data_IF_852501555772
#
_entry.id   IF_852501555772
#
_cell.length_a   1.000
_cell.length_b   1.000
_cell.length_c   1.000
_cell.angle_alpha   90.00
_cell.angle_beta   90.00
_cell.angle_gamma   90.00
#
_symmetry.space_group_name_H-M   'P 1'
#
loop_
_entity.id
_entity.type
_entity.pdbx_description
1 polymer ?
#
# COMPACT_ATOMS: atom_id res chain seq x y z
N UNK A 1 29.60 11.28 9.99
CA UNK A 1 30.13 10.08 9.30
C UNK A 1 28.45 10.61 8.39
N UNK A 2 28.34 10.08 7.23
CA UNK A 2 27.54 10.02 6.31
C UNK A 2 26.77 9.09 5.57
N UNK A 3 25.74 8.63 7.00
CA UNK A 3 25.34 7.14 6.60
C UNK A 3 24.28 7.26 5.45
N UNK A 4 23.41 8.49 4.98
CA UNK A 4 22.66 8.47 3.83
C UNK A 4 23.43 8.37 2.72
N UNK A 5 24.70 8.61 2.28
CA UNK A 5 25.78 8.33 1.06
C UNK A 5 26.24 7.28 1.10
N UNK A 6 26.52 6.80 2.15
CA UNK A 6 26.90 5.11 2.39
C UNK A 6 26.03 3.89 1.71
N UNK A 7 24.73 4.34 2.40
CA UNK A 7 23.77 3.38 2.03
C UNK A 7 23.47 3.80 0.85
N UNK A 8 23.06 4.80 0.48
CA UNK A 8 22.51 4.78 -1.27
C UNK A 8 23.91 3.95 -2.25
N UNK A 9 25.04 4.49 -2.00
CA UNK A 9 26.36 3.62 -2.25
C UNK A 9 26.31 2.11 -2.87
N UNK A 10 25.79 1.77 -1.73
CA UNK A 10 25.73 -0.06 -1.61
C UNK A 10 24.32 -0.31 -2.32
N UNK A 11 23.16 0.63 -1.88
CA UNK A 11 21.61 0.26 -2.42
C UNK A 11 21.10 1.58 -3.20
N UNK A 12 21.42 1.80 -4.45
CA UNK A 12 21.48 2.66 -5.30
C UNK A 12 19.76 2.98 -5.55
N UNK A 13 18.99 1.81 -5.04
CA UNK A 13 17.33 1.36 -5.50
C UNK A 13 17.05 1.76 -4.00
N UNK A 14 17.44 1.87 -2.99
CA UNK A 14 16.46 2.29 -1.75
C UNK A 14 15.92 3.53 -1.83
N UNK A 15 14.92 3.64 -1.41
CA UNK A 15 13.73 4.52 -1.57
C UNK A 15 13.52 5.63 -0.26
N UNK A 16 14.55 6.87 -0.37
CA UNK A 16 14.52 8.14 0.70
C UNK A 16 13.71 7.50 1.59
N UNK A 17 12.36 7.30 1.71
CA UNK A 17 11.38 6.96 3.00
C UNK A 17 12.25 5.82 3.79
N UNK A 18 12.79 4.91 3.54
CA UNK A 18 13.28 3.63 3.83
C UNK A 18 14.92 3.87 4.14
N UNK A 19 15.39 4.45 3.80
CA UNK A 19 16.57 4.98 4.35
C UNK A 19 16.55 5.78 5.71
N UNK A 20 15.31 7.00 6.03
CA UNK A 20 14.82 7.89 6.46
C UNK A 20 14.38 6.68 7.87
N UNK A 21 13.57 5.44 7.97
CA UNK A 21 13.12 5.04 8.64
C UNK A 21 14.48 3.67 9.54
N UNK A 22 15.17 3.76 8.08
CA UNK A 22 16.52 2.87 9.06
C UNK A 22 17.46 4.08 10.04
N UNK A 23 17.62 4.66 9.96
CA UNK A 23 18.15 6.00 10.36
C UNK A 23 17.24 6.27 11.63
N UNK A 24 15.75 6.70 11.77
CA UNK A 24 15.15 6.13 13.21
C UNK A 24 15.54 5.24 13.92
N UNK A 25 15.31 3.98 13.44
CA UNK A 25 15.63 2.57 14.01
C UNK A 25 17.05 2.98 14.49
N UNK A 26 17.98 3.15 13.94
CA UNK A 26 19.57 3.18 14.36
C UNK A 26 19.72 4.03 15.58
N UNK A 27 18.82 5.83 15.46
CA UNK A 27 18.84 6.23 16.11
C UNK A 27 18.44 5.83 17.76
N UNK A 28 17.61 5.49 17.71
CA UNK A 28 16.47 4.61 18.76
C UNK A 28 17.07 3.85 19.79
N UNK A 29 18.23 2.63 18.77
CA UNK A 29 18.99 1.83 19.19
C UNK A 29 20.19 2.75 19.63
N UNK A 30 20.83 3.68 19.37
CA UNK A 30 21.57 4.61 19.91
C UNK A 30 20.73 5.65 21.05
N UNK A 31 19.58 5.33 21.31
CA UNK A 31 19.11 5.86 22.99
C UNK A 31 18.95 7.42 22.65
N UNK A 32 18.36 7.65 21.33
CA UNK A 32 18.21 8.75 20.54
C UNK A 32 19.18 10.03 20.53
N UNK A 33 20.68 9.68 20.63
CA UNK A 33 21.71 10.51 20.26
C UNK A 33 21.85 10.45 18.59
N UNK A 34 22.64 11.27 18.42
CA UNK A 34 23.38 10.82 17.33
C UNK A 34 24.36 9.94 16.62
N UNK A 35 24.35 9.82 15.70
CA UNK A 35 25.14 8.82 15.29
C UNK A 35 26.34 9.07 14.78
N UNK A 36 27.76 9.43 15.78
CA UNK A 36 28.90 9.41 15.06
C UNK A 36 29.27 8.71 15.02
N UNK A 37 29.47 6.77 15.19
CA UNK A 37 30.19 5.88 14.83
C UNK A 37 29.16 4.33 14.91
N UNK A 38 29.46 3.84 14.98
CA UNK A 38 28.80 2.86 14.38
C UNK A 38 28.79 1.82 16.12
N UNK A 39 29.84 1.79 17.06
CA UNK A 39 30.45 0.78 18.42
C UNK A 39 29.07 0.62 18.73
N UNK A 40 28.48 1.66 19.11
CA UNK A 40 27.24 0.86 19.63
C UNK A 40 26.45 -0.01 19.81
N UNK A 41 26.48 -0.73 17.72
CA UNK A 41 26.36 -2.19 17.66
C UNK A 41 27.01 -3.32 18.34
N UNK A 42 28.50 -2.96 18.78
CA UNK A 42 28.85 -4.52 19.13
C UNK A 42 28.09 -4.33 20.55
N UNK A 43 27.36 -3.65 21.50
CA UNK A 43 27.34 -3.96 22.75
C UNK A 43 25.74 -5.16 22.15
N UNK A 44 26.02 -6.13 22.30
CA UNK A 44 24.79 -7.10 21.70
C UNK A 44 23.75 -7.05 22.58
N UNK A 45 24.53 -7.01 23.82
CA UNK A 45 23.16 -7.62 25.06
C UNK A 45 22.39 -6.24 25.00
N UNK A 46 22.56 -4.71 25.50
CA UNK A 46 22.15 -3.73 25.17
C UNK A 46 21.27 -3.40 23.91
N UNK A 47 21.77 -3.91 23.12
CA UNK A 47 20.66 -3.84 21.47
C UNK A 47 19.58 -4.81 21.69
N UNK A 48 19.54 -6.25 22.29
CA UNK A 48 18.77 -7.09 22.95
C UNK A 48 17.83 -6.40 23.68
N UNK A 49 18.25 -6.20 24.72
CA UNK A 49 17.21 -5.38 25.37
C UNK A 49 16.35 -4.64 25.16
N UNK A 50 16.79 -3.47 24.46
CA UNK A 50 16.00 -2.72 23.62
C UNK A 50 15.19 -3.18 22.49
N UNK A 51 15.19 -4.38 21.97
CA UNK A 51 14.31 -5.12 20.87
C UNK A 51 13.28 -5.97 22.00
N UNK A 52 13.56 -6.70 22.54
CA UNK A 52 12.88 -7.43 23.98
C UNK A 52 11.64 -6.86 23.97
N UNK A 53 11.55 -5.41 23.98
CA UNK A 53 10.38 -4.77 24.19
C UNK A 53 9.23 -4.48 23.21
N UNK A 54 9.88 -4.56 21.85
CA UNK A 54 9.32 -4.17 20.83
C UNK A 54 8.59 -5.41 20.10
N UNK A 55 7.39 -4.80 19.43
CA UNK A 55 6.61 -6.20 18.84
C UNK A 55 7.51 -6.74 17.24
N UNK A 56 7.64 -7.79 17.40
CA UNK A 56 7.95 -8.49 16.25
C UNK A 56 8.51 -7.90 14.98
N UNK A 57 7.40 -7.25 14.49
CA UNK A 57 7.32 -6.62 12.91
C UNK A 57 8.52 -5.13 13.67
N UNK A 58 8.63 -4.89 14.43
CA UNK A 58 9.18 -3.90 14.34
C UNK A 58 11.07 -4.07 15.31
N UNK A 59 11.10 -5.33 15.43
CA UNK A 59 11.99 -5.91 15.78
C UNK A 59 12.94 -5.83 14.35
N UNK A 60 12.21 -7.03 13.83
CA UNK A 60 12.51 -7.38 12.09
C UNK A 60 13.18 -5.93 11.25
N UNK A 61 12.31 -4.94 11.45
CA UNK A 61 12.64 -3.51 11.05
C UNK A 61 14.04 -2.84 11.58
N UNK A 62 14.35 -3.23 13.01
CA UNK A 62 15.23 -2.49 13.62
C UNK A 62 16.70 -3.42 13.28
N UNK A 63 16.63 -4.59 13.29
CA UNK A 63 17.71 -5.35 12.71
C UNK A 63 18.14 -5.54 11.18
N UNK A 64 16.88 -5.37 10.67
CA UNK A 64 16.84 -5.23 9.12
C UNK A 64 18.25 -3.71 8.64
N UNK A 65 17.56 -2.27 9.54
CA UNK A 65 18.37 -1.05 9.44
C UNK A 65 19.94 -1.68 9.85
N UNK A 66 20.18 -2.34 10.89
CA UNK A 66 21.18 -2.88 11.69
C UNK A 66 22.27 -3.39 10.36
N UNK A 67 21.62 -4.29 9.47
CA UNK A 67 22.23 -5.09 9.12
C UNK A 67 22.84 -4.42 7.75
N UNK A 68 21.67 -3.45 7.61
CA UNK A 68 22.09 -2.35 5.86
C UNK A 68 23.05 -1.65 6.27
N UNK A 69 23.13 -1.22 7.21
CA UNK A 69 24.38 0.12 8.19
C UNK A 69 25.73 -0.96 8.40
N UNK A 70 25.54 -1.85 9.10
CA UNK A 70 27.14 -2.21 9.08
C UNK A 70 27.36 -2.83 7.60
N UNK A 71 26.90 -3.15 7.01
CA UNK A 71 27.26 -4.01 5.56
C UNK A 71 27.69 -2.40 4.58
N UNK A 72 27.06 -1.34 4.66
CA UNK A 72 27.29 -0.63 4.08
C UNK A 72 29.03 0.02 4.61
N UNK A 73 29.04 0.05 6.08
CA UNK A 73 30.29 0.72 6.76
C UNK A 73 31.55 -0.48 6.76
N UNK A 74 31.28 -1.98 5.72
CA UNK A 74 32.31 -2.86 5.89
C UNK A 74 32.48 -3.34 7.33
N UNK A 75 31.23 -3.58 8.17
CA UNK A 75 31.66 -3.78 9.34
C UNK A 75 32.10 -5.19 9.71
N UNK A 76 32.84 -5.71 10.65
CA UNK A 76 33.48 -6.92 11.17
C UNK A 76 32.36 -8.17 10.62
N UNK A 77 32.78 -8.93 9.90
CA UNK A 77 31.75 -9.94 10.06
C UNK A 77 31.19 -10.90 10.82
N UNK A 78 32.01 -10.94 11.59
CA UNK A 78 31.44 -11.65 13.05
C UNK A 78 30.01 -11.08 13.52
N UNK A 79 30.15 -9.86 13.51
CA UNK A 79 29.10 -8.83 14.15
C UNK A 79 27.99 -8.41 13.11
N UNK A 80 28.17 -9.20 11.64
CA UNK A 80 27.21 -8.95 10.83
C UNK A 80 26.40 -10.15 10.82
N UNK A 81 27.32 -11.15 11.12
CA UNK A 81 26.45 -13.09 11.49
C UNK A 81 25.77 -13.01 12.22
N UNK A 82 26.09 -12.35 13.87
CA UNK A 82 25.28 -11.63 14.82
C UNK A 82 24.18 -11.35 14.61
N UNK A 83 23.93 -10.14 13.49
CA UNK A 83 22.83 -9.52 13.06
C UNK A 83 22.06 -10.55 12.55
N UNK A 84 22.50 -11.31 11.56
CA UNK A 84 21.94 -12.19 10.68
C UNK A 84 21.26 -13.44 11.09
N UNK A 85 21.96 -14.03 12.31
CA UNK A 85 20.89 -14.86 12.96
C UNK A 85 20.34 -14.35 13.85
N UNK A 86 19.89 -13.57 14.05
CA UNK A 86 18.64 -12.76 14.96
C UNK A 86 17.44 -12.75 14.07
N UNK A 87 18.08 -11.77 12.45
CA UNK A 87 16.97 -11.51 11.87
C UNK A 87 16.54 -12.81 10.91
N UNK A 88 16.88 -13.79 10.63
CA UNK A 88 16.81 -15.25 10.33
C UNK A 88 15.50 -15.97 11.61
N UNK A 89 15.83 -15.46 12.87
CA UNK A 89 15.00 -16.13 13.90
C UNK A 89 13.75 -15.49 13.77
N UNK A 90 13.61 -14.27 14.07
CA UNK A 90 12.70 -13.00 13.52
C UNK A 90 11.97 -13.79 12.73
N UNK A 91 12.72 -13.51 11.32
CA UNK A 91 11.82 -14.46 10.12
C UNK A 91 11.32 -15.54 10.25
N UNK A 92 11.39 -16.28 10.80
CA UNK A 92 11.11 -17.51 10.90
C UNK A 92 9.92 -17.94 11.84
N UNK A 93 9.75 -16.96 13.17
CA UNK A 93 9.13 -16.61 13.73
C UNK A 93 7.81 -15.73 13.38
N UNK A 94 8.30 -15.09 12.12
CA UNK A 94 7.06 -14.06 11.95
C UNK A 94 6.68 -14.81 10.52
N UNK A 95 7.07 -15.56 9.95
CA UNK A 95 6.80 -16.32 8.83
C UNK A 95 5.74 -17.80 9.44
N UNK A 96 5.98 -18.29 10.83
CA UNK A 96 5.13 -19.18 11.63
C UNK A 96 3.87 -18.38 11.94
N UNK A 97 3.66 -17.23 12.12
CA UNK A 97 2.42 -16.51 12.33
C UNK A 97 1.35 -16.26 11.60
N UNK A 98 2.20 -15.71 10.36
CA UNK A 98 1.48 -15.13 8.70
C UNK A 98 0.91 -16.75 8.63
N UNK A 99 1.81 -18.12 8.04
CA UNK A 99 1.41 -19.20 7.81
C UNK A 99 -0.13 -19.41 8.12
N UNK A 100 -0.67 -19.33 9.20
CA UNK A 100 -1.76 -19.63 10.37
C UNK A 100 -3.06 -18.55 9.42
N UNK A 101 -2.82 -17.17 8.80
CA UNK A 101 -3.67 -16.64 8.26
C UNK A 101 -4.73 -16.15 9.10
N UNK A 102 -4.47 -15.94 10.52
CA UNK A 102 -5.04 -15.98 11.46
C UNK A 102 -5.43 -14.29 10.97
N UNK A 103 -6.48 -13.36 11.50
CA UNK A 103 -6.64 -12.10 12.18
C UNK A 103 -5.89 -11.38 12.51
N UNK A 104 -5.51 -10.42 12.73
CA UNK A 104 -4.52 -9.76 13.62
C UNK A 104 -5.41 -8.88 14.67
N UNK A 105 -5.28 -8.81 15.62
CA UNK A 105 -6.21 -7.98 16.86
C UNK A 105 -6.97 -7.21 16.55
N UNK A 106 -6.12 -6.18 15.67
CA UNK A 106 -6.75 -5.00 15.00
C UNK A 106 -7.50 -5.16 13.69
N UNK A 107 -7.26 -5.83 13.33
CA UNK A 107 -8.01 -6.79 11.77
C UNK A 107 -9.28 -7.55 12.58
N UNK A 108 -9.55 -8.48 13.53
CA UNK A 108 -10.83 -8.87 14.06
C UNK A 108 -11.54 -7.55 14.79
N UNK A 109 -11.00 -6.66 15.41
CA UNK A 109 -11.42 -5.73 16.07
C UNK A 109 -12.59 -4.60 14.93
N UNK A 110 -11.98 -4.63 13.67
CA UNK A 110 -12.25 -3.78 12.34
C UNK A 110 -12.47 -4.41 11.29
N UNK A 111 -12.73 -5.69 11.79
CA UNK A 111 -13.24 -6.52 10.55
C UNK A 111 -14.44 -6.53 10.05
N UNK A 112 -15.01 -6.26 8.66
CA UNK A 112 -16.49 -6.05 8.59
C UNK A 112 -16.53 -6.92 7.31
N UNK A 113 -17.89 -7.00 6.70
CA UNK A 113 -18.10 -7.57 5.03
C UNK A 113 -18.06 -6.51 4.44
N UNK A 114 -17.86 -7.10 3.12
CA UNK A 114 -17.85 -6.09 2.06
C UNK A 114 -19.23 -5.51 1.35
N UNK A 115 -20.24 -6.17 1.93
CA UNK A 115 -21.52 -5.46 2.00
C UNK A 115 -22.18 -4.55 2.72
N UNK A 116 -21.24 -4.15 3.96
CA UNK A 116 -20.82 -2.73 4.70
C UNK A 116 -20.18 -1.97 4.03
N UNK A 117 -19.24 -1.81 3.46
CA UNK A 117 -18.69 -0.80 2.53
C UNK A 117 -19.42 -0.57 1.33
N UNK A 118 -20.09 -1.81 0.60
CA UNK A 118 -21.21 -1.22 -0.23
C UNK A 118 -22.73 -0.40 0.29
N UNK A 119 -22.77 -0.69 1.28
CA UNK A 119 -23.33 0.40 2.05
C UNK A 119 -23.10 1.82 2.41
N UNK A 120 -22.17 2.27 2.73
CA UNK A 120 -21.12 3.18 2.85
C UNK A 120 -21.66 4.46 1.36
N UNK A 121 -20.73 3.38 0.47
CA UNK A 121 -21.05 3.85 -0.87
C UNK A 121 -22.17 4.57 -1.44
N UNK A 122 -23.20 3.41 -1.15
CA UNK A 122 -24.51 3.84 -1.51
C UNK A 122 -25.70 4.52 -0.76
N UNK A 123 -24.93 4.98 0.08
CA UNK A 123 -25.36 6.25 1.12
C UNK A 123 -24.64 7.59 0.44
N UNK A 124 -23.22 7.70 0.20
CA UNK A 124 -22.93 8.91 -0.54
C UNK A 124 -23.49 8.90 -1.84
N UNK A 125 -23.44 7.94 -2.75
CA UNK A 125 -24.28 8.16 -4.14
C UNK A 125 -25.92 8.99 -3.89
N UNK A 126 -26.45 8.59 -3.15
CA UNK A 126 -27.65 9.12 -2.90
C UNK A 126 -27.54 10.49 -2.41
N UNK A 127 -26.64 10.85 -1.41
CA UNK A 127 -26.48 12.08 -1.13
C UNK A 127 -25.98 12.70 -2.66
N UNK A 128 -25.27 12.84 -3.39
CA UNK A 128 -24.94 13.14 -4.22
C UNK A 128 -25.86 13.19 -5.25
N UNK A 129 -26.79 11.92 -5.66
CA UNK A 129 -27.28 12.46 -6.73
C UNK A 129 -28.78 13.31 -6.11
N UNK A 130 -28.74 13.29 -4.98
CA UNK A 130 -29.44 14.15 -4.18
C UNK A 130 -29.07 16.25 -4.52
N UNK A 131 -28.12 16.19 -4.70
CA UNK A 131 -27.40 17.39 -4.74
C UNK A 131 -27.96 17.81 -6.46
N UNK A 132 -28.07 16.90 -7.56
CA UNK A 132 -28.24 17.57 -8.64
C UNK A 132 -27.27 18.25 -8.89
N UNK A 133 -26.00 18.03 -9.47
CA UNK A 133 -24.84 18.35 -9.55
C UNK A 133 -25.21 18.52 -11.18
N UNK A 134 -25.57 17.64 -12.36
CA UNK A 134 -25.54 18.13 -13.55
C UNK A 134 -25.57 19.20 -13.92
N UNK A 135 -26.68 19.78 -13.01
CA UNK A 135 -27.31 21.15 -13.50
C UNK A 135 -27.01 22.64 -13.00
N UNK A 136 -25.43 22.02 -11.70
CA UNK A 136 -24.79 23.20 -11.73
C UNK A 136 -23.89 23.72 -12.33
N UNK A 137 -23.24 24.77 -12.63
CA UNK A 137 -22.32 25.31 -13.00
C UNK A 137 -21.05 25.80 -12.22
N UNK A 138 -21.06 25.95 -10.61
CA UNK A 138 -20.51 25.84 -9.44
C UNK A 138 -20.35 24.84 -8.71
N UNK A 139 -19.93 24.52 -7.68
CA UNK A 139 -19.88 23.87 -6.24
C UNK A 139 -19.81 24.64 -4.88
N UNK A 140 -20.15 24.59 -4.15
CA UNK A 140 -19.71 25.08 -2.71
C UNK A 140 -18.56 23.92 -2.62
N UNK A 141 -17.92 24.31 -1.92
CA UNK A 141 -16.79 23.42 -1.19
C UNK A 141 -17.06 22.21 -0.53
N UNK A 142 -18.26 22.02 0.32
CA UNK A 142 -18.63 20.94 0.68
C UNK A 142 -19.32 20.07 0.01
N UNK A 143 -19.83 20.41 -1.04
CA UNK A 143 -20.56 19.86 -2.23
C UNK A 143 -19.70 19.16 -3.12
N UNK A 144 -18.66 19.93 -3.20
CA UNK A 144 -17.07 19.51 -3.91
C UNK A 144 -16.35 18.26 -3.57
N UNK A 145 -15.68 18.56 -1.73
CA UNK A 145 -15.82 17.89 -0.80
C UNK A 145 -16.51 16.01 -1.00
N UNK A 146 -17.93 16.49 -1.30
CA UNK A 146 -18.78 15.25 -0.92
C UNK A 146 -18.75 14.61 -2.47
N UNK A 147 -18.48 15.15 -3.55
CA UNK A 147 -18.36 14.81 -4.60
C UNK A 147 -17.00 13.41 -4.77
N UNK A 148 -15.98 14.50 -4.49
CA UNK A 148 -14.37 13.56 -4.34
C UNK A 148 -14.87 12.73 -3.32
N UNK A 149 -15.17 12.40 -2.19
CA UNK A 149 -15.59 11.26 -1.06
C UNK A 149 -16.48 9.98 -1.99
N UNK A 150 -17.82 10.49 -2.99
CA UNK A 150 -17.69 9.76 -3.78
C UNK A 150 -16.68 8.76 -4.74
N UNK A 151 -16.08 9.59 -5.56
CA UNK A 151 -14.96 9.50 -6.30
C UNK A 151 -14.28 8.22 -5.40
N UNK A 152 -13.55 8.40 -4.15
CA UNK A 152 -12.44 7.63 -3.35
C UNK A 152 -13.46 6.13 -3.32
N UNK A 153 -14.87 6.54 -2.94
CA UNK A 153 -15.51 5.46 -2.16
C UNK A 153 -15.87 4.53 -3.53
N UNK A 154 -16.08 4.97 -4.58
CA UNK A 154 -16.06 4.23 -5.70
C UNK A 154 -15.26 3.27 -6.07
N UNK A 155 -13.69 4.21 -6.15
CA UNK A 155 -12.68 3.51 -6.43
C UNK A 155 -12.24 2.13 -5.75
N UNK A 156 -12.53 2.21 -4.20
CA UNK A 156 -12.70 1.12 -3.69
C UNK A 156 -13.49 0.39 -3.47
N UNK A 157 -14.69 0.30 -3.77
CA UNK A 157 -15.61 -0.65 -3.85
C UNK A 157 -15.97 -1.08 -5.26
N UNK A 158 -15.73 -0.72 -6.59
CA UNK A 158 -16.12 -0.45 -7.91
C UNK A 158 -14.75 -1.45 -8.26
N UNK A 159 -13.89 -1.10 -7.95
CA UNK A 159 -12.33 -1.93 -8.28
C UNK A 159 -11.89 -2.79 -7.51
N UNK A 160 -11.20 -3.79 -7.56
CA UNK A 160 -10.16 -4.49 -6.70
C UNK A 160 -9.32 -3.11 -6.10
N UNK A 161 -9.27 -3.22 -4.53
CA UNK A 161 -8.53 -2.40 -3.78
C UNK A 161 -6.84 -1.90 -4.29
N UNK A 162 -6.30 -1.03 -4.94
CA UNK A 162 -4.97 -1.06 -4.94
C UNK A 162 -4.44 -0.23 -3.53
N UNK A 163 -3.22 -0.43 -3.74
CA UNK A 163 -2.90 0.50 -2.23
C UNK A 163 -3.03 1.89 -2.55
N UNK A 164 -2.20 2.75 -2.16
CA UNK A 164 -2.83 4.62 -2.37
C UNK A 164 -2.11 5.00 -3.63
N UNK A 165 -2.44 4.25 -4.62
CA UNK A 165 -1.39 4.62 -5.80
C UNK A 165 -2.63 5.68 -7.01
N UNK A 166 -3.35 5.62 -6.48
CA UNK A 166 -4.65 6.63 -6.79
C UNK A 166 -4.27 8.51 -6.30
N UNK A 167 -3.65 8.10 -5.38
CA UNK A 167 -3.04 9.48 -4.95
C UNK A 167 -1.57 8.98 -4.87
N UNK A 168 -0.49 9.91 -5.38
CA UNK A 168 -0.35 11.27 -6.45
C UNK A 168 -1.06 10.90 -7.68
N UNK A 169 -1.48 11.30 -8.51
CA UNK A 169 -2.06 10.97 -9.92
C UNK A 169 -2.70 12.49 -10.90
N UNK A 170 -1.81 12.20 -12.05
CA UNK A 170 -2.49 13.30 -13.29
C UNK A 170 -3.63 12.93 -13.73
N UNK A 171 -3.78 13.72 -14.13
CA UNK A 171 -5.24 13.95 -15.43
C UNK A 171 -4.69 13.65 -16.20
N UNK A 172 -4.87 13.32 -18.06
CA UNK A 172 -3.84 13.54 -18.92
C UNK A 172 -5.25 13.23 -20.17
N UNK A 173 -5.05 14.18 -21.19
CA UNK A 173 -5.81 13.99 -22.55
C UNK A 173 -5.07 13.15 -23.35
N UNK A 174 -3.70 13.57 -23.51
CA UNK A 174 -2.78 13.12 -25.00
C UNK A 174 -1.77 11.85 -24.47
N UNK A 175 -1.83 11.15 -25.00
CA UNK A 175 -0.34 10.04 -24.93
C UNK A 175 0.81 9.94 -24.84
N UNK A 176 0.64 11.25 -25.42
CA UNK A 176 2.11 11.69 -25.62
C UNK A 176 2.66 12.76 -24.72
N UNK A 177 1.82 12.73 -23.90
CA UNK A 177 2.03 13.52 -22.40
C UNK A 177 2.18 12.61 -21.23
N UNK A 178 2.55 11.34 -21.41
CA UNK A 178 2.00 10.41 -20.38
C UNK A 178 3.65 10.09 -20.06
N UNK A 179 4.26 9.97 -19.07
CA UNK A 179 6.09 9.09 -18.88
C UNK A 179 5.39 8.10 -18.20
N UNK A 180 6.93 7.30 -18.42
CA UNK A 180 6.80 6.45 -16.92
C UNK A 180 7.36 6.15 -15.52
N UNK A 181 6.97 7.43 -15.18
CA UNK A 181 7.79 8.06 -14.06
C UNK A 181 6.35 8.35 -12.73
N UNK A 182 5.37 8.60 -13.48
CA UNK A 182 3.90 8.80 -12.71
C UNK A 182 2.77 8.64 -13.01
N UNK A 183 1.82 8.51 -11.82
CA UNK A 183 0.30 7.66 -12.23
C UNK A 183 -0.91 8.85 -13.00
N UNK A 184 -1.38 8.07 -14.09
CA UNK A 184 -2.47 9.05 -14.76
C UNK A 184 -3.35 8.25 -14.72
N UNK A 185 -4.81 9.25 -14.50
CA UNK A 185 -6.14 9.35 -15.07
C UNK A 185 -6.02 9.28 -16.78
N UNK A 186 -5.59 8.15 -18.01
CA UNK A 186 -5.54 9.21 -19.13
C UNK A 186 -7.34 9.13 -19.56
N UNK A 187 -7.63 10.29 -19.99
CA UNK A 187 -9.07 10.43 -20.17
C UNK A 187 -8.96 10.82 -21.64
N UNK A 188 -9.02 9.80 -22.49
CA UNK A 188 -9.49 9.37 -23.91
C UNK A 188 -10.70 9.74 -24.52
N UNK A 189 -11.85 10.48 -23.88
CA UNK A 189 -13.00 10.73 -23.91
C UNK A 189 -14.08 9.88 -23.17
N UNK A 190 -14.66 10.59 -23.53
CA UNK A 190 -15.87 9.89 -22.06
C UNK A 190 -16.15 8.37 -21.90
N UNK A 191 -15.76 7.67 -22.99
CA UNK A 191 -15.80 5.75 -22.58
C UNK A 191 -14.76 5.07 -22.73
N UNK A 192 -13.41 6.53 -23.04
CA UNK A 192 -12.45 5.98 -23.04
C UNK A 192 -11.32 6.42 -21.76
N UNK A 193 -11.58 6.03 -20.90
CA UNK A 193 -11.13 6.08 -19.15
C UNK A 193 -10.19 4.79 -19.26
N UNK A 194 -8.83 4.81 -18.85
CA UNK A 194 -8.19 4.28 -18.29
C UNK A 194 -7.36 5.07 -16.80
N UNK A 195 -7.02 4.05 -16.13
CA UNK A 195 -6.00 4.35 -15.44
C UNK A 195 -4.17 3.80 -15.29
N UNK A 196 -3.28 4.25 -15.54
CA UNK A 196 -1.94 3.99 -15.68
C UNK A 196 -1.25 4.50 -15.00
N UNK A 197 -0.86 3.11 -13.88
CA UNK A 197 0.50 2.97 -12.87
C UNK A 197 1.28 2.69 -13.14
N UNK A 198 2.27 3.35 -13.26
CA UNK A 198 3.70 3.12 -13.60
C UNK A 198 4.20 3.04 -11.69
N UNK A 199 3.89 4.09 -11.27
CA UNK A 199 4.87 4.42 -9.92
C UNK A 199 4.44 3.82 -8.95
N UNK A 200 4.33 2.44 -8.03
CA UNK A 200 4.10 1.88 -6.79
C UNK A 200 4.88 0.60 -6.41
N UNK A 201 4.60 -0.25 -5.11
CA UNK A 201 5.71 -0.62 -4.65
C UNK A 201 6.56 -1.80 -5.77
N UNK A 202 5.83 -2.56 -6.41
CA UNK A 202 6.35 -3.40 -6.90
C UNK A 202 6.88 -3.17 -8.71
N UNK A 203 6.45 -1.75 -8.66
CA UNK A 203 6.70 -1.95 -10.42
C UNK A 203 7.90 -2.20 -10.95
N UNK A 204 8.76 -2.18 -10.66
CA UNK A 204 10.59 -2.67 -11.10
C UNK A 204 10.32 -4.08 -11.13
N UNK A 205 9.32 -4.92 -10.55
CA UNK A 205 9.13 -6.66 -10.95
C UNK A 205 7.61 -6.51 -12.15
N UNK A 206 6.94 -5.72 -11.90
CA UNK A 206 5.91 -6.15 -12.73
C UNK A 206 5.36 -5.29 -14.17
N UNK A 207 5.98 -3.73 -13.97
CA UNK A 207 6.27 -2.94 -15.01
C UNK A 207 5.04 -1.87 -15.02
N UNK A 208 4.43 -1.18 -15.55
CA UNK A 208 3.47 -0.37 -16.25
C UNK A 208 2.25 -1.41 -15.86
N UNK A 209 1.16 -0.72 -15.29
CA UNK A 209 -0.61 -1.63 -15.07
C UNK A 209 -1.15 -0.71 -15.72
N UNK A 210 -2.18 -1.13 -16.13
CA UNK A 210 -3.28 -0.53 -16.62
C UNK A 210 -4.50 -1.09 -15.97
N UNK A 211 -5.43 -0.16 -15.66
CA UNK A 211 -6.47 -0.36 -15.00
C UNK A 211 -8.00 0.09 -16.02
N UNK A 212 -8.62 -1.06 -16.35
CA UNK A 212 -10.03 -0.43 -16.68
C UNK A 212 -11.10 0.07 -15.74
N UNK A 213 -11.74 1.12 -16.05
CA UNK A 213 -12.71 1.20 -14.97
C UNK A 213 -14.12 1.03 -15.77
N UNK A 214 -14.79 0.26 -15.12
CA UNK A 214 -16.49 0.30 -14.78
C UNK A 214 -17.39 1.01 -15.40
N UNK A 215 -18.15 0.99 -15.75
CA UNK A 215 -19.14 2.02 -16.83
C UNK A 215 -19.37 2.68 -15.43
N UNK A 216 -20.01 2.42 -14.14
CA UNK A 216 -20.48 3.01 -13.24
C UNK A 216 -19.31 3.76 -12.39
N UNK A 217 -18.22 3.42 -12.27
CA UNK A 217 -16.78 4.51 -12.08
C UNK A 217 -16.92 5.51 -13.04
N UNK A 218 -16.95 5.20 -13.92
CA UNK A 218 -16.64 6.11 -15.36
C UNK A 218 -17.33 7.21 -15.19
N UNK A 219 -18.79 7.01 -15.11
CA UNK A 219 -20.02 7.90 -15.14
C UNK A 219 -19.79 8.88 -13.58
N UNK A 220 -19.02 7.96 -12.57
CA UNK A 220 -18.83 9.16 -11.39
C UNK A 220 -17.34 10.20 -11.46
N UNK A 221 -16.42 9.41 -12.27
CA UNK A 221 -15.36 10.28 -12.66
C UNK A 221 -15.81 11.06 -13.82
N UNK A 222 -16.23 10.86 -14.52
CA UNK A 222 -16.81 12.08 -15.45
C UNK A 222 -17.26 13.14 -15.03
N UNK A 223 -18.38 13.11 -13.80
CA UNK A 223 -19.08 14.15 -13.20
C UNK A 223 -17.76 14.79 -12.11
N UNK A 224 -16.92 14.30 -11.52
CA UNK A 224 -15.73 14.78 -10.96
C UNK A 224 -14.97 15.58 -11.54
N UNK A 225 -14.42 15.44 -12.95
CA UNK A 225 -13.71 16.12 -14.14
C UNK A 225 -14.22 17.19 -14.85
N UNK A 226 -15.93 17.35 -14.76
CA UNK A 226 -17.12 18.31 -15.18
C UNK A 226 -16.07 19.66 -13.80
N UNK A 227 -16.08 19.19 -12.56
CA UNK A 227 -15.51 20.25 -11.60
C UNK A 227 -14.15 20.01 -11.35
N UNK A 228 -13.32 19.46 -11.52
CA UNK A 228 -11.94 19.20 -11.36
C UNK A 228 -11.27 19.51 -12.53
N UNK A 229 -10.42 20.69 -12.35
CA UNK A 229 -10.11 21.06 -13.99
C UNK A 229 -8.58 21.42 -13.51
N UNK A 230 -7.93 20.75 -12.59
CA UNK A 230 -6.19 21.14 -11.79
C UNK A 230 -5.49 20.27 -12.46
N UNK A 231 -6.15 19.40 -13.64
CA UNK A 231 -5.02 18.64 -13.90
C UNK A 231 -4.56 17.54 -12.94
N UNK A 232 -4.60 17.46 -11.66
CA UNK A 232 -4.75 16.25 -10.76
C UNK A 232 -5.98 15.65 -10.45
N UNK A 233 -5.97 14.44 -10.75
CA UNK A 233 -7.03 13.36 -10.27
C UNK A 233 -8.08 13.59 -8.50
N UNK A 234 -6.50 13.41 -7.44
CA UNK A 234 -7.74 13.61 -6.38
C UNK A 234 -6.84 14.78 -5.60
N UNK A 235 -7.74 15.57 -5.01
CA UNK A 235 -7.19 17.07 -4.58
C UNK A 235 -7.08 17.03 -2.85
N UNK A 236 -6.33 17.97 -2.28
CA UNK A 236 -6.01 18.13 -0.77
C UNK A 236 -7.47 19.34 -0.76
N UNK A 237 -7.21 19.95 0.43
CA UNK A 237 -8.56 21.13 0.78
C UNK A 237 -7.41 22.40 0.31
N UNK A 238 -6.44 22.37 -0.09
CA UNK A 238 -5.83 23.52 -1.05
C UNK A 238 -6.46 23.45 -2.64
N UNK A 239 -6.53 22.03 -3.02
CA UNK A 239 -7.36 22.16 -4.67
C UNK A 239 -5.55 21.71 -4.59
N UNK A 240 -4.45 21.01 -4.29
CA UNK A 240 -3.22 20.21 -5.05
C UNK A 240 -3.46 19.22 -4.89
N UNK A 241 -2.20 18.42 -6.05
CA UNK A 241 -2.51 17.31 -5.52
C UNK A 241 -2.53 16.54 -4.09
N UNK A 242 -3.34 15.52 -3.88
CA UNK A 242 -3.55 14.49 -2.93
C UNK A 242 -2.15 13.55 -2.86
N UNK A 243 -2.11 13.77 -1.06
CA UNK A 243 -0.79 12.88 -0.87
C UNK A 243 -1.53 11.21 -0.77
N UNK A 244 -0.54 10.08 -0.66
CA UNK A 244 -0.64 8.90 -0.39
C UNK A 244 -1.36 8.59 1.21
N UNK A 245 -0.79 9.68 1.96
CA UNK A 245 -1.29 10.11 3.41
C UNK A 245 -2.73 10.29 3.47
N UNK A 246 -2.91 11.78 2.30
CA UNK A 246 -4.42 12.46 2.60
C UNK A 246 -4.93 11.28 2.12
N UNK A 247 -5.06 10.54 1.10
CA UNK A 247 -6.11 9.68 0.56
C UNK A 247 -6.44 8.45 1.83
N UNK A 248 -5.18 8.13 2.67
CA UNK A 248 -5.37 7.21 3.69
C UNK A 248 -6.26 7.30 4.62
N UNK A 249 -6.32 8.67 4.88
CA UNK A 249 -7.02 9.59 6.01
C UNK A 249 -8.51 9.66 5.25
N UNK A 250 -8.82 10.15 4.16
CA UNK A 250 -9.64 10.05 3.31
C UNK A 250 -10.85 9.05 3.26
N UNK A 251 -9.92 7.49 3.26
CA UNK A 251 -10.88 6.30 3.39
C UNK A 251 -11.28 6.35 4.64
N UNK A 252 -10.14 6.50 5.73
CA UNK A 252 -10.64 6.40 6.91
C UNK A 252 -12.10 6.96 7.35
N UNK A 253 -11.91 8.31 6.90
CA UNK A 253 -12.94 9.30 7.27
C UNK A 253 -14.08 8.64 6.87
N UNK A 254 -14.02 8.44 5.01
CA UNK A 254 -15.35 7.53 4.03
C UNK A 254 -15.91 6.83 5.14
N UNK A 255 -15.19 5.68 5.40
CA UNK A 255 -16.48 4.64 5.79
C UNK A 255 -16.27 4.81 7.73
N UNK A 256 -15.71 5.71 8.23
CA UNK A 256 -16.15 5.79 9.52
C UNK A 256 -17.81 5.43 9.85
N UNK A 257 -18.92 6.21 9.15
CA UNK A 257 -20.22 5.28 9.27
C UNK A 257 -20.11 3.96 9.70
N UNK A 258 -19.02 2.74 9.32
CA UNK A 258 -19.30 1.49 9.74
C UNK A 258 -18.84 1.21 11.25
N UNK A 259 -18.89 2.34 12.17
CA UNK A 259 -18.44 2.17 13.08
C UNK A 259 -16.52 1.57 13.76
N UNK A 260 -16.10 1.22 12.42
CA UNK A 260 -14.75 0.86 12.32
C UNK A 260 -13.73 1.49 11.70
N UNK A 261 -12.43 1.49 12.08
CA UNK A 261 -11.51 1.95 11.77
C UNK A 261 -10.95 1.40 10.40
N UNK A 262 -11.61 1.54 9.30
CA UNK A 262 -11.34 1.06 7.74
C UNK A 262 -10.32 1.82 6.98
N UNK A 263 -9.24 0.69 7.30
CA UNK A 263 -7.54 1.31 6.39
C UNK A 263 -7.41 0.71 4.89
N UNK A 264 -6.77 1.40 4.01
CA UNK A 264 -6.68 0.32 2.64
C UNK A 264 -6.29 -0.72 2.84
N UNK A 265 -5.29 -1.28 4.08
CA UNK A 265 -4.85 -2.59 4.26
C UNK A 265 -5.92 -3.51 4.44
N UNK A 266 -6.55 -3.42 5.60
CA UNK A 266 -7.96 -3.76 5.31
C UNK A 266 -8.82 -3.93 4.65
N UNK A 267 -9.15 -2.94 3.68
CA UNK A 267 -9.76 -2.73 2.62
C UNK A 267 -9.19 -4.10 1.58
N UNK A 268 -8.25 -4.52 1.49
CA UNK A 268 -7.62 -5.67 0.39
C UNK A 268 -7.69 -6.55 1.38
N UNK A 269 -7.84 -6.80 2.57
CA UNK A 269 -7.93 -8.25 2.87
C UNK A 269 -9.47 -8.30 2.83
N UNK A 270 -10.05 -7.94 3.11
CA UNK A 270 -11.43 -8.07 3.21
C UNK A 270 -12.10 -8.77 1.93
N UNK A 271 -11.59 -7.79 0.93
CA UNK A 271 -11.86 -7.95 -0.58
C UNK A 271 -11.15 -9.17 -0.80
N UNK A 272 -9.90 -9.96 -0.49
CA UNK A 272 -9.30 -10.93 -0.76
C UNK A 272 -9.86 -11.91 -0.61
N UNK A 273 -10.27 -11.64 0.93
CA UNK A 273 -11.17 -12.56 1.82
C UNK A 273 -12.34 -13.53 1.44
N UNK A 274 -12.97 -12.52 0.64
CA UNK A 274 -14.47 -12.43 -0.07
C UNK A 274 -14.48 -13.25 -1.83
N UNK A 275 -13.38 -12.74 -2.04
CA UNK A 275 -13.16 -13.10 -3.70
C UNK A 275 -12.20 -14.20 -4.11
N UNK A 276 -11.57 -14.62 -3.13
CA UNK A 276 -10.73 -15.96 -3.13
C UNK A 276 -11.39 -16.66 -2.60
N UNK A 277 -11.32 -18.00 -2.92
CA UNK A 277 -11.70 -19.42 -2.30
C UNK A 277 -10.06 -20.19 -1.61
N UNK A 278 -9.90 -19.38 -0.85
CA UNK A 278 -9.12 -20.01 0.03
C UNK A 278 -8.58 -21.83 0.76
N UNK A 279 -10.11 -22.06 0.86
CA UNK A 279 -9.94 -23.64 0.73
C UNK A 279 -9.79 -24.34 -0.52
N UNK A 280 -9.70 -23.63 -1.75
CA UNK A 280 -9.51 -24.25 -2.91
C UNK A 280 -7.92 -24.48 -3.16
N UNK A 281 -7.79 -23.42 -3.07
CA UNK A 281 -6.14 -22.53 -2.83
C UNK A 281 -5.69 -24.02 -1.92
N UNK A 282 -5.77 -24.44 -0.98
CA UNK A 282 -5.18 -24.65 0.19
C UNK A 282 -5.05 -26.64 -0.52
N UNK A 283 -6.42 -26.72 -0.79
CA UNK A 283 -6.52 -27.87 -1.46
C UNK A 283 -5.56 -28.58 -3.03
N UNK A 284 -5.54 -27.38 -3.28
CA UNK A 284 -4.52 -27.41 -4.89
C UNK A 284 -3.26 -27.64 -4.45
N UNK A 285 -2.50 -26.63 -3.32
CA UNK A 285 -1.23 -27.03 -2.47
C UNK A 285 -0.88 -28.01 -1.93
N UNK A 286 -1.90 -28.96 -1.50
CA UNK A 286 -2.01 -29.83 -0.82
C UNK A 286 -1.53 -30.98 -1.63
N UNK A 287 -2.43 -30.97 -2.92
CA UNK A 287 -2.25 -31.60 -4.01
C UNK A 287 -0.91 -31.66 -5.06
N UNK A 288 -0.70 -30.78 -5.16
CA UNK A 288 0.68 -30.37 -5.43
C UNK A 288 2.30 -31.22 -4.68
N UNK A 289 1.93 -30.95 -3.14
CA UNK A 289 2.54 -31.58 -2.84
C UNK A 289 2.96 -32.81 -2.11
N UNK A 290 1.69 -33.62 -2.77
CA UNK A 290 1.24 -35.08 -2.71
C UNK A 290 2.02 -35.56 -4.26
N UNK A 291 2.01 -34.85 -5.17
CA UNK A 291 2.20 -34.96 -6.49
C UNK A 291 3.59 -34.55 -6.09
N UNK A 292 4.55 -34.73 -5.24
CA UNK A 292 5.75 -33.63 -5.41
C UNK A 292 6.75 -33.28 -5.81
N UNK A 293 5.30 -32.04 -6.83
CA UNK A 293 5.85 -31.22 -7.60
C UNK A 293 5.06 -29.60 -6.58
N UNK A 294 5.90 -28.12 -6.96
CA UNK A 294 5.51 -27.16 -7.01
C UNK A 294 3.87 -26.62 -7.43
N UNK A 295 3.36 -25.68 -6.87
CA UNK A 295 1.95 -25.30 -7.12
C UNK A 295 2.16 -24.78 -8.41
N UNK A 296 3.23 -24.02 -8.21
CA UNK A 296 3.37 -23.33 -10.19
C UNK A 296 3.86 -24.08 -10.88
N UNK A 297 4.27 -25.84 -11.15
CA UNK A 297 4.42 -26.79 -11.70
C UNK A 297 3.25 -26.95 -12.01
N UNK A 298 2.05 -27.59 -11.15
CA UNK A 298 0.82 -27.86 -11.05
C UNK A 298 0.39 -26.85 -12.18
N UNK A 299 -0.15 -25.86 -12.04
CA UNK A 299 -0.74 -24.99 -12.55
C UNK A 299 -0.11 -24.62 -14.14
N UNK A 300 1.04 -24.47 -14.12
CA UNK A 300 1.83 -24.07 -15.38
C UNK A 300 1.81 -25.45 -16.50
N UNK A 301 2.16 -26.55 -15.66
CA UNK A 301 1.57 -28.04 -17.12
C UNK A 301 0.99 -28.70 -16.75
N UNK A 302 0.53 -28.97 -15.48
CA UNK A 302 -0.81 -30.37 -15.90
C UNK A 302 -2.08 -29.84 -15.64
N UNK A 303 -2.24 -28.51 -15.35
CA UNK A 303 -3.92 -28.10 -15.58
C UNK A 303 -3.68 -27.17 -17.02
N UNK A 304 -4.83 -27.88 -17.21
CA UNK A 304 -5.56 -27.40 -18.26
C UNK A 304 -7.08 -27.15 -18.48
N UNK A 305 -7.10 -26.04 -19.11
CA UNK A 305 -8.60 -25.29 -19.73
C UNK A 305 -9.01 -26.00 -20.58
N UNK A 306 -10.57 -25.73 -20.68
CA UNK A 306 -11.03 -26.67 -21.47
C UNK A 306 -11.48 -25.49 -22.57
#
# INVERSE_FOLDING_TARGET
MDLIKQIKEQRPNLKDNSINAYLIALKKLNNNKEIEDLDFLANKEKIKEKLDDLKLTTRRNYITAVLVVLRAFDANEKLIDYYKNIINDLNEEYTGIMSKNNKSEKQEANWIELSELNKVFNSIEKEVKAMDLKNRIKLKPTDFNKLQDYVIAGLYTLLPPIRLDFAPMFVESKKSKINDSDNYLFNGGRNKKVFIINEYKNNKSHGQQTLRIPSKLNSIINLWLKYNDTGNFLLNNRREMLSANGLGKAITRIFKPTGKNITINLLRSIYISENVDMKALKKSEELAKDMMHSPAVQKGIYYKDD
#
